data_IF_809532374583
#
_entry.id   IF_809532374583
#
_cell.length_a   1.000
_cell.length_b   1.000
_cell.length_c   1.000
_cell.angle_alpha   90.00
_cell.angle_beta   90.00
_cell.angle_gamma   90.00
#
_symmetry.space_group_name_H-M   'P 1'
#
loop_
_entity.id
_entity.type
_entity.pdbx_description
1 polymer ?
#
# COMPACT_ATOMS: atom_id res chain seq x y z
N UNK A 1 -17.91 -3.69 15.09
CA UNK A 1 -17.40 -5.20 13.91
C UNK A 1 -17.16 -4.37 12.69
N UNK A 2 -16.15 -5.02 12.09
CA UNK A 2 -16.37 -5.49 10.47
C UNK A 2 -16.25 -6.68 9.64
N UNK A 3 -17.54 -6.90 9.79
CA UNK A 3 -17.72 -8.19 9.55
C UNK A 3 -17.56 -8.42 7.91
N UNK A 4 -17.42 -7.33 6.82
CA UNK A 4 -17.01 -7.22 5.38
C UNK A 4 -15.40 -7.14 5.66
N UNK A 5 -14.54 -7.22 7.00
CA UNK A 5 -13.07 -7.41 6.64
C UNK A 5 -12.35 -8.60 5.77
N UNK A 6 -11.83 -8.19 5.29
CA UNK A 6 -10.80 -9.13 4.00
C UNK A 6 -9.70 -9.24 4.46
N UNK A 7 -8.52 -10.61 4.37
CA UNK A 7 -7.23 -10.37 4.09
C UNK A 7 -6.67 -10.60 2.84
N UNK A 8 -6.00 -10.19 2.49
CA UNK A 8 -5.19 -10.44 0.98
C UNK A 8 -3.64 -10.13 1.45
N UNK A 9 -3.01 -10.90 0.52
CA UNK A 9 -1.78 -11.07 0.80
C UNK A 9 -0.99 -10.89 -1.06
N UNK A 10 0.16 -10.53 -0.90
CA UNK A 10 1.01 -11.04 -2.21
C UNK A 10 2.19 -10.81 -1.91
N UNK A 11 3.25 -11.42 -2.48
CA UNK A 11 4.91 -11.87 -2.39
C UNK A 11 4.92 -12.10 -3.89
N UNK A 12 6.15 -11.14 -3.91
CA UNK A 12 7.10 -11.26 -5.59
C UNK A 12 7.85 -12.54 -5.06
N UNK A 13 8.99 -12.98 -5.95
CA UNK A 13 9.92 -13.98 -6.31
C UNK A 13 10.81 -13.83 -5.41
N UNK A 14 11.31 -12.65 -4.77
CA UNK A 14 12.32 -12.54 -3.86
C UNK A 14 11.63 -12.51 -2.48
N UNK A 15 10.44 -13.15 -2.07
CA UNK A 15 10.09 -12.91 -0.69
C UNK A 15 9.98 -11.73 -0.36
N UNK A 16 9.76 -10.18 -0.88
CA UNK A 16 8.77 -9.10 -0.68
C UNK A 16 7.58 -9.28 -0.81
N UNK A 17 6.86 -8.23 0.23
CA UNK A 17 5.56 -8.39 0.00
C UNK A 17 4.43 -7.76 0.90
N UNK A 18 3.52 -7.21 0.74
CA UNK A 18 2.05 -7.03 1.16
C UNK A 18 1.16 -7.83 2.03
N UNK A 19 0.94 -7.54 3.12
CA UNK A 19 -0.67 -8.18 3.84
C UNK A 19 -0.86 -7.31 3.77
N UNK A 20 -2.52 -7.09 3.98
CA UNK A 20 -3.74 -6.17 4.07
C UNK A 20 -4.72 -6.99 4.95
N UNK A 21 -5.05 -6.35 5.76
CA UNK A 21 -6.74 -6.17 6.12
C UNK A 21 -7.36 -5.41 5.67
N UNK A 22 -8.79 -4.91 5.04
CA UNK A 22 -9.19 -4.28 4.37
C UNK A 22 -10.66 -4.10 4.93
N UNK A 23 -11.36 -3.18 4.71
CA UNK A 23 -13.02 -3.24 5.28
C UNK A 23 -13.31 -1.91 4.55
N UNK A 24 -14.52 -2.25 3.48
CA UNK A 24 -14.61 -1.24 2.46
C UNK A 24 -15.96 -0.91 3.10
N UNK A 25 -16.82 -1.30 4.39
CA UNK A 25 -17.66 -0.20 5.38
C UNK A 25 -16.56 0.20 6.11
N UNK A 26 -15.78 0.32 6.51
CA UNK A 26 -14.85 1.21 7.27
C UNK A 26 -14.35 2.09 6.31
N UNK A 27 -14.26 1.94 5.44
CA UNK A 27 -13.11 2.61 4.72
C UNK A 27 -11.59 2.66 5.44
N UNK A 28 -11.41 1.60 5.31
CA UNK A 28 -9.95 1.53 6.11
C UNK A 28 -8.80 0.08 5.65
N UNK A 29 -7.74 0.25 5.69
CA UNK A 29 -7.14 -0.90 5.65
C UNK A 29 -5.79 -0.83 6.58
N UNK A 30 -5.68 -1.97 6.83
CA UNK A 30 -4.37 -2.17 8.02
C UNK A 30 -3.65 -2.90 7.03
N UNK A 31 -1.86 -2.72 6.84
CA UNK A 31 -1.33 -2.80 6.02
C UNK A 31 0.06 -3.37 6.62
N UNK A 32 1.03 -4.14 6.25
CA UNK A 32 2.17 -4.10 6.72
C UNK A 32 3.10 -5.30 4.98
N UNK A 33 4.37 -4.28 5.38
CA UNK A 33 5.25 -4.83 4.39
C UNK A 33 6.27 -5.57 4.79
N UNK A 34 6.88 -6.61 3.83
CA UNK A 34 7.82 -7.72 4.59
C UNK A 34 9.23 -7.63 3.40
N UNK A 35 9.72 -8.33 3.58
CA UNK A 35 11.05 -8.38 2.89
C UNK A 35 11.94 -7.29 2.27
N UNK A 36 11.87 -6.20 3.15
CA UNK A 36 12.02 -4.40 2.38
C UNK A 36 13.45 -4.48 2.80
N UNK A 37 14.64 -3.84 2.47
CA UNK A 37 15.84 -3.35 2.00
C UNK A 37 15.40 -2.56 3.57
N UNK A 38 16.37 -1.59 4.40
CA UNK A 38 16.38 -0.61 5.12
C UNK A 38 16.55 0.53 3.82
N UNK A 39 15.15 1.79 3.80
CA UNK A 39 15.58 2.46 3.31
C UNK A 39 16.92 3.30 3.08
N UNK A 40 17.60 4.15 2.23
CA UNK A 40 18.72 4.85 2.24
C UNK A 40 18.42 6.46 2.75
N UNK A 41 19.63 6.86 3.03
CA UNK A 41 19.38 7.84 3.63
C UNK A 41 18.51 9.15 2.94
N UNK A 42 17.88 9.76 3.63
CA UNK A 42 16.57 10.45 3.28
C UNK A 42 15.41 10.47 2.41
N UNK A 43 15.64 8.81 2.66
CA UNK A 43 14.26 8.00 1.56
C UNK A 43 13.19 7.61 2.78
N UNK A 44 12.02 7.33 2.05
CA UNK A 44 11.35 6.27 3.31
C UNK A 44 10.26 5.62 1.87
N UNK A 45 10.09 4.49 2.16
CA UNK A 45 8.80 3.92 1.51
C UNK A 45 7.55 4.33 1.89
N UNK A 46 6.51 4.47 0.81
CA UNK A 46 5.32 5.19 0.57
C UNK A 46 4.16 4.17 0.80
N UNK A 47 3.54 4.33 1.14
CA UNK A 47 1.87 3.64 0.95
C UNK A 47 0.79 4.40 -0.31
N UNK A 48 0.80 3.49 -1.05
CA UNK A 48 -0.04 4.27 -2.15
C UNK A 48 -1.63 3.42 -2.16
N UNK A 49 -3.10 3.98 -2.14
CA UNK A 49 -3.81 3.43 -2.79
C UNK A 49 -4.19 3.69 -3.83
N UNK A 50 -4.41 2.93 -4.85
CA UNK A 50 -4.34 2.95 -6.02
C UNK A 50 -5.59 2.60 -6.68
N UNK A 51 -6.67 3.83 -7.23
CA UNK A 51 -8.29 3.56 -7.39
C UNK A 51 -7.93 3.42 -9.06
N UNK A 52 -8.78 2.95 -9.42
CA UNK A 52 -9.61 2.85 -10.87
C UNK A 52 -9.86 4.74 -10.95
N UNK A 53 -8.79 5.15 -12.00
CA UNK A 53 -9.11 6.19 -12.90
C UNK A 53 -9.61 6.23 -14.02
N UNK A 54 -10.43 7.46 -15.06
CA UNK A 54 -10.67 7.16 -15.81
C UNK A 54 -10.31 7.05 -17.15
N UNK A 55 -10.74 6.14 -17.76
CA UNK A 55 -10.57 5.61 -19.06
C UNK A 55 -9.44 4.36 -18.69
N UNK A 56 -9.47 3.59 -17.06
CA UNK A 56 -8.63 2.14 -16.92
C UNK A 56 -7.62 2.92 -16.07
N UNK A 57 -7.17 4.48 -16.37
CA UNK A 57 -6.10 4.94 -15.63
C UNK A 57 -5.80 4.52 -14.59
N UNK A 58 -4.56 4.35 -13.95
CA UNK A 58 -4.43 4.38 -12.51
C UNK A 58 -4.12 5.79 -11.86
N UNK A 59 -4.77 5.92 -10.53
CA UNK A 59 -4.97 6.81 -9.59
C UNK A 59 -4.28 7.01 -8.78
N UNK A 60 -3.21 6.95 -8.29
CA UNK A 60 -2.41 6.50 -6.97
C UNK A 60 -2.73 8.19 -5.87
N UNK A 61 -2.96 7.89 -4.81
CA UNK A 61 -3.14 8.20 -3.61
C UNK A 61 -2.42 8.11 -2.65
N UNK A 62 -1.34 8.92 -1.77
CA UNK A 62 -0.77 9.05 -0.55
C UNK A 62 -1.57 8.43 0.42
N UNK A 63 -1.26 7.16 0.86
CA UNK A 63 -1.85 6.13 2.21
C UNK A 63 -1.13 6.27 3.14
N UNK A 64 -0.03 6.93 3.55
CA UNK A 64 1.27 6.91 4.51
C UNK A 64 2.77 6.80 3.83
N UNK A 65 3.48 6.94 5.27
CA UNK A 65 4.78 6.34 5.37
C UNK A 65 5.02 5.28 6.26
N UNK A 66 6.00 4.46 5.81
CA UNK A 66 6.04 3.20 6.44
C UNK A 66 7.59 3.72 7.58
N UNK A 67 7.74 3.61 8.92
CA UNK A 67 8.94 3.29 9.17
C UNK A 67 9.68 2.41 8.87
N UNK A 68 11.34 2.98 8.85
CA UNK A 68 12.42 2.18 8.13
C UNK A 68 12.34 1.17 6.78
N UNK A 69 11.98 -0.51 7.08
CA UNK A 69 11.98 -1.17 6.41
C UNK A 69 10.00 -1.42 5.93
N UNK A 70 9.69 -0.70 7.11
CA UNK A 70 8.24 -1.14 7.52
C UNK A 70 8.18 -2.37 7.78
N UNK A 71 8.70 -3.00 7.84
CA UNK A 71 8.63 -4.60 8.86
C UNK A 71 8.29 -4.82 10.47
N UNK A 72 7.56 -5.80 10.31
CA UNK A 72 7.20 -5.66 12.02
C UNK A 72 6.09 -4.63 12.28
N UNK A 73 5.94 -3.51 11.28
CA UNK A 73 4.90 -1.98 11.94
C UNK A 73 3.83 -1.97 10.88
N UNK A 74 2.63 -1.85 11.39
CA UNK A 74 1.20 -1.96 10.68
C UNK A 74 1.17 -0.32 10.34
N UNK A 75 0.64 -0.10 9.35
CA UNK A 75 0.13 1.15 8.98
C UNK A 75 -1.35 1.27 8.84
N UNK A 76 -2.50 1.77 9.61
CA UNK A 76 -3.61 1.90 9.39
C UNK A 76 -4.02 3.28 7.92
N UNK A 77 -4.64 2.93 6.91
CA UNK A 77 -4.96 3.88 6.46
C UNK A 77 -6.66 4.02 6.00
N UNK A 78 -6.52 5.18 5.57
CA UNK A 78 -8.20 5.37 6.00
C UNK A 78 -8.67 5.94 4.13
N UNK A 79 -9.44 6.12 3.36
CA UNK A 79 -10.37 6.18 2.41
C UNK A 79 -9.79 5.02 1.31
N UNK A 80 -10.17 3.76 1.93
CA UNK A 80 -10.16 2.40 1.41
C UNK A 80 -11.47 2.28 0.66
N UNK A 81 -11.99 2.68 -0.80
CA UNK A 81 -13.04 3.23 -1.31
C UNK A 81 -13.33 1.80 -2.64
N UNK A 82 -14.17 1.68 -3.07
CA UNK A 82 -14.50 0.42 -3.34
C UNK A 82 -14.19 0.71 -4.98
N UNK A 83 -13.59 2.16 -5.59
CA UNK A 83 -12.76 1.94 -6.19
C UNK A 83 -11.11 1.76 -5.79
N UNK A 84 -11.03 1.43 -5.03
CA UNK A 84 -9.52 0.89 -4.52
C UNK A 84 -8.77 -0.24 -5.49
N UNK A 85 -8.19 -0.46 -6.36
CA UNK A 85 -8.11 -1.94 -7.33
C UNK A 85 -6.66 -2.18 -6.30
N UNK A 86 -5.70 -1.72 -6.15
CA UNK A 86 -4.08 -2.04 -5.97
C UNK A 86 -3.68 -1.12 -4.62
N UNK A 87 -2.91 -1.87 -3.84
CA UNK A 87 -1.80 -1.29 -2.95
C UNK A 87 -0.42 -1.08 -3.98
N UNK A 88 0.13 -0.05 -3.71
CA UNK A 88 1.87 0.31 -3.80
C UNK A 88 2.71 0.21 -2.88
N UNK A 89 4.03 -0.07 -3.18
CA UNK A 89 5.11 0.88 -2.17
C UNK A 89 5.96 1.20 -2.77
N UNK A 90 6.04 2.69 -2.86
CA UNK A 90 7.66 3.18 -3.84
C UNK A 90 8.47 3.43 -2.54
N UNK A 91 9.85 3.74 -3.09
CA UNK A 91 11.01 4.58 -2.36
C UNK A 91 10.47 6.00 -3.04
N UNK A 92 10.63 6.94 -1.49
CA UNK A 92 10.01 8.26 -1.90
C UNK A 92 10.94 8.71 -0.78
N UNK A 93 10.99 10.30 -1.28
CA UNK A 93 11.73 11.86 -0.50
C UNK A 93 11.41 11.11 0.89
N UNK A 94 12.29 10.89 2.02
CA UNK A 94 11.91 10.92 3.28
C UNK A 94 10.27 11.76 3.90
N UNK A 95 10.32 12.82 3.30
CA UNK A 95 8.67 13.33 3.93
C UNK A 95 7.36 12.81 2.78
N UNK A 96 7.83 12.05 2.05
CA UNK A 96 6.39 11.40 1.29
C UNK A 96 6.32 12.24 -0.22
N UNK A 97 5.23 12.22 -1.13
CA UNK A 97 5.18 12.94 -2.45
C UNK A 97 3.73 12.87 -2.33
N UNK A 98 3.15 14.07 -3.18
CA UNK A 98 2.05 13.85 -3.52
C UNK A 98 1.71 12.90 -4.63
N UNK A 99 2.61 12.22 -5.59
CA UNK A 99 2.05 11.20 -6.37
C UNK A 99 4.05 10.75 -6.57
N UNK A 100 3.51 9.24 -7.09
CA UNK A 100 5.00 8.15 -6.99
C UNK A 100 5.82 9.03 -7.77
N UNK A 101 7.53 9.09 -7.36
CA UNK A 101 8.55 9.43 -7.66
C UNK A 101 9.18 8.57 -8.67
N UNK A 102 9.05 7.16 -8.03
CA UNK A 102 9.87 5.85 -8.39
C UNK A 102 8.47 4.50 -8.97
N UNK A 103 9.22 3.88 -9.49
CA UNK A 103 8.20 2.54 -9.58
C UNK A 103 8.44 1.61 -8.12
N UNK A 104 6.97 0.96 -7.97
CA UNK A 104 6.70 0.01 -7.58
C UNK A 104 7.89 -0.93 -7.12
N UNK A 105 7.80 -1.21 -5.88
CA UNK A 105 8.89 -1.77 -5.17
C UNK A 105 8.08 -3.16 -4.76
N UNK A 106 6.77 -3.18 -4.36
CA UNK A 106 6.29 -4.20 -3.96
C UNK A 106 4.86 -3.78 -4.56
N UNK A 107 3.60 -4.70 -5.26
CA UNK A 107 2.14 -3.90 -5.20
C UNK A 107 1.29 -5.17 -4.75
N UNK A 108 0.12 -4.97 -4.35
CA UNK A 108 -0.95 -5.81 -4.32
C UNK A 108 -2.27 -5.77 -4.80
N UNK A 109 -2.53 -6.49 -5.83
CA UNK A 109 -3.68 -6.50 -6.42
C UNK A 109 -5.08 -6.75 -5.18
N UNK A 110 -6.11 -6.41 -5.34
CA UNK A 110 -7.03 -6.16 -4.36
C UNK A 110 -8.41 -6.58 -5.11
N UNK A 111 -8.24 -7.84 -5.66
CA UNK A 111 -9.32 -8.82 -6.64
C UNK A 111 -10.74 -8.53 -5.65
N UNK A 112 -11.30 -8.60 -5.64
CA UNK A 112 -12.77 -8.91 -5.32
C UNK A 112 -13.02 -10.35 -6.31
N UNK A 113 -13.37 -11.54 -4.86
CA UNK A 113 -13.56 -12.53 -5.88
C UNK A 113 -15.13 -12.82 -6.31
#
# INVERSE_FOLDING_TARGET
>A
SAPDARGVSGRDARGRGINAVTSRRLGAAVVTVFGLPAPPEGRAYQLWLIDAGPGGSAAPRPAGLLKGSGEGDPLVTGGFGADTERLAVTLEPAGGSPRPTTNPVVQLALSDP
#
